data_IF_716624356163
#
_entry.id   IF_716624356163
#
_cell.length_a   1.000
_cell.length_b   1.000
_cell.length_c   1.000
_cell.angle_alpha   90.00
_cell.angle_beta   90.00
_cell.angle_gamma   90.00
#
_symmetry.space_group_name_H-M   'P 1'
#
loop_
_entity.id
_entity.type
_entity.pdbx_description
1 polymer ?
#
# COMPACT_ATOMS: atom_id res chain seq x y z
N UNK A 1 -33.14 1.25 12.28
CA UNK A 1 -31.93 2.45 12.54
C UNK A 1 -31.58 2.73 11.03
N UNK A 2 -31.08 4.17 11.09
CA UNK A 2 -31.10 4.70 9.98
C UNK A 2 -29.35 3.96 9.67
N UNK A 3 -28.59 3.48 8.23
CA UNK A 3 -27.49 2.93 8.03
C UNK A 3 -26.43 3.75 8.60
N UNK A 4 -25.38 3.84 8.93
CA UNK A 4 -24.56 4.93 9.37
C UNK A 4 -23.14 4.34 8.77
N UNK A 5 -22.19 5.59 8.38
CA UNK A 5 -20.74 4.79 7.83
C UNK A 5 -20.08 3.79 8.53
N UNK A 6 -20.35 3.98 10.40
CA UNK A 6 -19.87 3.78 11.41
C UNK A 6 -20.48 2.01 11.88
N UNK A 7 -22.08 1.55 11.32
CA UNK A 7 -22.16 0.48 11.27
C UNK A 7 -21.91 -0.56 9.95
N UNK A 8 -21.47 0.62 8.97
CA UNK A 8 -21.27 -0.54 7.69
C UNK A 8 -19.70 -0.65 8.44
N UNK A 9 -18.87 -0.13 8.46
CA UNK A 9 -17.82 -0.50 8.57
C UNK A 9 -17.66 -2.05 9.99
N UNK A 10 -18.27 -1.85 10.83
CA UNK A 10 -18.68 -2.94 11.72
C UNK A 10 -18.71 -4.18 10.95
N UNK A 11 -19.71 -4.49 9.87
CA UNK A 11 -20.31 -5.17 8.78
C UNK A 11 -19.06 -5.65 8.04
N UNK A 12 -17.97 -4.66 7.65
CA UNK A 12 -16.95 -4.90 7.13
C UNK A 12 -15.51 -5.70 7.55
N UNK A 13 -15.60 -5.18 8.78
CA UNK A 13 -14.94 -5.77 9.78
C UNK A 13 -15.00 -7.46 10.82
N UNK A 14 -16.41 -7.31 9.97
CA UNK A 14 -17.03 -8.96 11.09
C UNK A 14 -17.02 -9.77 9.64
N UNK A 15 -16.37 -9.80 8.54
CA UNK A 15 -15.94 -10.58 7.33
C UNK A 15 -14.90 -10.82 7.43
N UNK A 16 -14.12 -11.64 7.98
CA UNK A 16 -12.96 -12.23 7.51
C UNK A 16 -12.42 -12.04 6.11
N UNK A 17 -10.95 -11.80 5.98
CA UNK A 17 -10.57 -11.19 4.53
C UNK A 17 -8.77 -12.00 5.28
N UNK A 18 -8.14 -12.51 5.95
CA UNK A 18 -7.08 -12.54 6.12
C UNK A 18 -5.91 -13.26 5.35
N UNK A 19 -5.29 -12.81 4.83
CA UNK A 19 -4.38 -12.59 3.06
C UNK A 19 -3.63 -14.33 4.01
N UNK A 20 -3.95 -15.20 2.90
CA UNK A 20 -3.68 -16.67 3.45
C UNK A 20 -2.08 -16.95 3.08
N UNK A 21 -1.44 -15.70 2.27
CA UNK A 21 -0.06 -15.94 2.29
C UNK A 21 0.60 -15.82 3.54
N UNK A 22 -0.07 -14.97 4.18
CA UNK A 22 0.55 -14.22 5.79
C UNK A 22 0.11 -15.48 6.92
N UNK A 23 -0.92 -15.71 6.83
CA UNK A 23 -1.45 -16.91 7.97
C UNK A 23 -2.23 -18.05 7.29
N UNK A 24 -1.86 -18.99 6.75
CA UNK A 24 -2.00 -19.81 6.69
C UNK A 24 -3.12 -20.99 7.35
N UNK A 25 -2.56 -21.09 8.61
CA UNK A 25 -3.18 -21.70 9.65
C UNK A 25 -4.90 -21.40 9.93
N UNK A 26 -5.55 -19.76 9.69
CA UNK A 26 -6.07 -18.92 10.47
C UNK A 26 -7.38 -20.01 10.22
N UNK A 27 -7.85 -20.68 9.23
CA UNK A 27 -9.05 -21.24 8.16
C UNK A 27 -10.14 -20.16 8.28
N UNK A 28 -9.71 -18.79 7.99
CA UNK A 28 -10.57 -17.47 7.75
C UNK A 28 -9.89 -16.85 6.60
N UNK A 29 -9.34 -17.57 6.01
CA UNK A 29 -8.66 -16.77 4.46
C UNK A 29 -9.41 -16.42 3.51
N UNK A 30 -9.00 -15.69 2.37
CA UNK A 30 -9.21 -15.41 1.57
C UNK A 30 -10.19 -14.21 1.93
N UNK A 31 -9.96 -13.12 0.24
CA UNK A 31 -10.80 -11.76 0.04
C UNK A 31 -12.14 -12.35 -0.79
N UNK A 32 -12.71 -13.57 -1.08
CA UNK A 32 -13.87 -13.84 -1.93
C UNK A 32 -14.91 -13.12 -0.85
N UNK A 33 -15.42 -13.77 -0.01
CA UNK A 33 -16.55 -13.45 0.83
C UNK A 33 -16.51 -12.00 1.10
N UNK A 34 -15.60 -11.39 1.36
CA UNK A 34 -15.66 -9.82 1.39
C UNK A 34 -16.06 -9.17 -0.03
N UNK A 35 -15.39 -9.54 -1.13
CA UNK A 35 -15.61 -9.47 -2.43
C UNK A 35 -17.08 -9.17 -2.80
N UNK A 36 -17.58 -10.23 -2.67
CA UNK A 36 -18.93 -10.69 -2.49
C UNK A 36 -19.88 -10.15 -2.08
N UNK A 37 -20.03 -9.75 -0.61
CA UNK A 37 -20.79 -8.63 0.21
C UNK A 37 -20.50 -7.58 -0.72
N UNK A 38 -19.32 -6.69 -1.18
CA UNK A 38 -18.68 -5.38 -1.76
C UNK A 38 -19.71 -5.47 -2.89
N UNK A 39 -19.93 -6.42 -3.94
CA UNK A 39 -20.11 -6.91 -4.84
C UNK A 39 -21.62 -6.03 -5.24
N UNK A 40 -22.80 -7.20 -3.93
CA UNK A 40 -23.75 -6.86 -3.63
C UNK A 40 -24.35 -5.64 -3.09
N UNK A 41 -23.23 -5.50 -2.43
CA UNK A 41 -23.85 -3.94 -2.10
C UNK A 41 -23.43 -2.43 -3.11
N UNK A 42 -22.54 -2.65 -3.76
CA UNK A 42 -22.06 -1.71 -4.32
C UNK A 42 -22.97 -1.62 -6.03
N UNK A 43 -23.58 -2.78 -6.23
CA UNK A 43 -24.75 -2.70 -7.39
C UNK A 43 -26.09 -2.51 -6.18
N UNK A 44 -26.15 -2.43 -5.35
CA UNK A 44 -27.34 -1.85 -5.02
C UNK A 44 -27.57 -0.57 -4.93
N UNK A 45 -26.24 0.17 -4.94
CA UNK A 45 -26.32 2.01 -5.27
C UNK A 45 -25.82 2.29 -7.04
N UNK A 46 -26.16 1.03 -7.80
CA UNK A 46 -26.23 1.47 -8.83
C UNK A 46 -24.52 1.16 -10.11
N UNK A 47 -23.79 0.43 -9.45
CA UNK A 47 -22.36 0.29 -9.74
C UNK A 47 -22.51 -0.84 -10.77
N UNK A 48 -21.78 -1.26 -11.81
CA UNK A 48 -21.75 -2.49 -12.50
C UNK A 48 -20.30 -3.06 -11.87
N UNK A 49 -20.08 -4.11 -11.55
CA UNK A 49 -19.61 -4.91 -10.81
C UNK A 49 -19.00 -5.78 -11.21
N UNK A 50 -17.61 -6.33 -11.71
CA UNK A 50 -16.86 -7.67 -12.15
C UNK A 50 -15.81 -8.12 -10.85
N UNK A 51 -15.74 -9.08 -10.56
CA UNK A 51 -15.11 -10.16 -9.64
C UNK A 51 -13.90 -10.33 -11.08
N UNK A 52 -12.84 -10.06 -10.76
CA UNK A 52 -11.85 -10.12 -11.70
C UNK A 52 -10.59 -11.30 -10.87
N UNK A 53 -10.56 -13.06 -11.04
CA UNK A 53 -9.68 -13.77 -10.72
C UNK A 53 -8.17 -13.47 -10.94
N UNK A 54 -7.40 -13.15 -10.14
CA UNK A 54 -6.00 -12.94 -9.98
C UNK A 54 -5.10 -14.50 -9.74
N UNK A 55 -6.37 -14.54 -8.64
CA UNK A 55 -5.24 -15.92 -8.47
C UNK A 55 -6.59 -16.63 -7.26
N UNK A 56 -6.48 -17.91 -7.79
CA UNK A 56 -7.87 -18.88 -7.56
C UNK A 56 -8.52 -18.56 -6.26
N UNK A 57 -9.89 -18.28 -6.25
CA UNK A 57 -10.64 -17.61 -5.43
C UNK A 57 -10.11 -16.83 -4.65
N UNK A 58 -9.42 -15.71 -5.30
CA UNK A 58 -8.90 -14.57 -5.04
C UNK A 58 -9.16 -13.14 -5.95
N UNK A 59 -9.92 -12.63 -5.86
CA UNK A 59 -10.50 -11.68 -6.67
C UNK A 59 -10.22 -10.12 -6.56
N UNK A 60 -9.74 -9.70 -7.59
CA UNK A 60 -9.97 -8.00 -7.47
C UNK A 60 -11.50 -7.73 -7.63
N UNK A 61 -12.33 -7.01 -6.86
CA UNK A 61 -13.53 -5.76 -7.06
C UNK A 61 -13.42 -5.14 -8.00
N UNK A 62 -14.16 -4.57 -9.53
CA UNK A 62 -13.89 -3.84 -10.01
C UNK A 62 -15.47 -2.98 -10.35
N UNK A 63 -16.01 -2.02 -9.69
CA UNK A 63 -16.91 -1.78 -9.61
C UNK A 63 -17.08 0.18 -10.77
N UNK A 64 -17.86 0.00 -11.70
CA UNK A 64 -17.88 1.08 -12.19
C UNK A 64 -19.13 2.15 -12.48
N UNK A 65 -19.46 3.29 -12.29
CA UNK A 65 -20.78 4.18 -12.18
C UNK A 65 -20.67 4.62 -13.50
N UNK A 66 -19.71 4.89 -14.53
CA UNK A 66 -20.01 5.18 -15.54
C UNK A 66 -19.73 4.09 -16.67
N UNK A 67 -20.31 4.03 -17.72
CA UNK A 67 -19.88 3.70 -19.20
C UNK A 67 -18.47 3.94 -19.61
N UNK A 68 -17.83 3.13 -19.98
CA UNK A 68 -16.50 3.45 -20.72
C UNK A 68 -16.65 3.87 -21.96
N UNK A 69 -16.77 5.13 -21.91
CA UNK A 69 -16.95 5.97 -22.98
C UNK A 69 -15.48 7.20 -23.76
N UNK A 70 -14.54 6.87 -23.18
CA UNK A 70 -13.26 7.63 -23.58
C UNK A 70 -13.47 8.87 -22.12
N UNK A 71 -14.42 9.35 -21.38
CA UNK A 71 -13.99 10.63 -20.32
C UNK A 71 -12.70 9.75 -19.58
N UNK A 72 -11.97 11.06 -19.13
CA UNK A 72 -11.43 10.98 -17.97
C UNK A 72 -12.09 9.72 -16.75
N UNK A 73 -11.13 8.93 -16.67
CA UNK A 73 -11.40 7.81 -14.99
C UNK A 73 -10.47 8.60 -13.68
N UNK A 74 -11.14 8.31 -12.53
CA UNK A 74 -10.00 8.12 -11.40
C UNK A 74 -10.46 6.78 -10.76
N UNK A 75 -9.87 6.48 -9.89
CA UNK A 75 -9.64 4.93 -9.23
C UNK A 75 -9.75 5.49 -7.78
N UNK A 76 -10.44 5.23 -7.08
CA UNK A 76 -10.79 5.04 -5.56
C UNK A 76 -10.47 3.19 -5.31
N UNK A 77 -8.81 2.93 -4.82
CA UNK A 77 -8.31 1.72 -4.83
C UNK A 77 -7.88 1.53 -3.49
N UNK A 78 -8.96 1.00 -2.20
CA UNK A 78 -8.45 0.14 -1.24
C UNK A 78 -7.86 -0.97 -1.34
N UNK A 79 -7.38 -2.08 -0.44
CA UNK A 79 -7.17 -3.53 -0.39
C UNK A 79 -8.03 -4.01 0.34
N UNK A 80 -8.13 -5.62 0.02
CA UNK A 80 -9.52 -6.58 0.16
C UNK A 80 -8.70 -7.27 1.67
N UNK A 81 -7.42 -7.75 1.34
CA UNK A 81 -6.88 -7.90 2.28
C UNK A 81 -6.94 -7.89 3.62
N UNK A 82 -6.22 -8.65 5.24
CA UNK A 82 -5.60 -8.12 6.08
C UNK A 82 -4.96 -8.92 6.19
N UNK A 83 -3.42 -8.13 6.86
CA UNK A 83 -2.67 -9.53 8.08
C UNK A 83 -3.42 -10.73 8.93
N UNK A 84 -2.43 -11.26 9.28
CA UNK A 84 -3.00 -12.75 10.24
C UNK A 84 -3.81 -11.72 11.16
N UNK A 85 -3.93 -12.62 11.97
CA UNK A 85 -4.60 -12.28 13.25
C UNK A 85 -3.91 -13.17 14.88
N UNK A 86 -2.94 -13.84 14.72
CA UNK A 86 -2.14 -14.42 15.43
C UNK A 86 -1.62 -13.44 16.73
N UNK A 87 -1.62 -13.69 18.03
CA UNK A 87 -1.28 -12.28 18.66
C UNK A 87 -2.10 -11.51 19.26
N UNK A 88 -3.17 -11.04 18.75
CA UNK A 88 -4.20 -10.63 19.39
C UNK A 88 -4.71 -10.77 20.40
N UNK A 89 -4.90 -9.66 21.02
CA UNK A 89 -5.88 -9.89 22.92
C UNK A 89 -7.07 -9.88 22.61
N UNK A 90 -8.00 -9.49 21.31
CA UNK A 90 -8.88 -8.75 21.44
C UNK A 90 -9.86 -9.83 20.36
N UNK A 91 -11.09 -10.03 20.76
CA UNK A 91 -11.61 -10.83 19.33
C UNK A 91 -11.33 -9.85 18.09
N UNK A 92 -11.10 -10.84 17.13
CA UNK A 92 -10.34 -10.13 15.29
C UNK A 92 -11.25 -9.40 14.67
N UNK A 93 -12.47 -10.05 14.86
CA UNK A 93 -13.42 -10.20 13.51
C UNK A 93 -15.26 -9.91 14.60
N UNK A 94 -15.17 -8.98 16.02
CA UNK A 94 -15.89 -9.00 16.71
C UNK A 94 -16.84 -7.48 16.19
N UNK A 95 -15.60 -6.27 16.01
CA UNK A 95 -16.43 -5.26 15.02
C UNK A 95 -16.70 -4.48 16.40
N UNK A 96 -16.45 -4.64 17.74
CA UNK A 96 -16.67 -3.80 18.44
C UNK A 96 -16.60 -2.20 18.55
N UNK A 97 -17.71 -1.77 18.89
CA UNK A 97 -17.20 -0.04 19.03
C UNK A 97 -17.78 -0.01 21.04
N UNK A 98 -16.41 0.34 21.01
CA UNK A 98 -16.25 0.59 22.62
C UNK A 98 -15.11 2.29 22.76
N UNK A 99 -15.42 3.11 23.66
CA UNK A 99 -14.51 4.25 23.67
C UNK A 99 -14.84 5.26 22.67
N UNK A 100 -15.45 5.20 21.94
CA UNK A 100 -15.81 5.69 20.36
C UNK A 100 -14.63 5.24 19.47
N UNK A 101 -14.47 4.22 19.51
CA UNK A 101 -13.10 3.30 18.34
C UNK A 101 -14.05 1.98 18.26
N UNK A 102 -14.05 1.68 16.98
CA UNK A 102 -14.43 0.48 16.53
C UNK A 102 -12.83 -0.64 16.30
N UNK A 103 -13.27 -1.61 16.82
CA UNK A 103 -11.89 -2.43 17.46
C UNK A 103 -11.87 -3.45 16.45
N UNK A 104 -11.17 -4.33 16.27
CA UNK A 104 -10.82 -5.68 15.07
C UNK A 104 -10.27 -5.43 14.15
N UNK A 105 -9.44 -6.67 13.60
CA UNK A 105 -8.58 -7.26 12.30
C UNK A 105 -8.90 -6.24 11.02
N UNK A 106 -8.36 -5.62 10.39
CA UNK A 106 -8.81 -4.76 9.62
C UNK A 106 -9.20 -3.04 9.40
N UNK A 107 -9.95 -3.09 10.63
CA UNK A 107 -10.61 -2.10 11.27
C UNK A 107 -9.86 -0.53 10.69
N UNK A 108 -8.63 -0.33 10.77
CA UNK A 108 -7.93 0.64 10.29
C UNK A 108 -7.42 0.28 8.95
N UNK A 109 -6.71 -0.90 8.61
CA UNK A 109 -5.67 -1.10 7.61
C UNK A 109 -6.47 -2.45 6.97
N UNK A 110 -7.51 -2.23 5.40
CA UNK A 110 -8.25 -0.89 5.59
C UNK A 110 -9.41 -0.46 4.97
N UNK A 111 -10.00 -1.75 5.91
CA UNK A 111 -11.55 -1.52 6.00
C UNK A 111 -12.78 -0.06 6.43
N UNK A 112 -11.13 0.34 7.28
CA UNK A 112 -11.65 1.80 7.44
C UNK A 112 -11.56 3.13 6.30
N UNK A 113 -10.31 2.95 5.44
CA UNK A 113 -10.66 3.89 4.46
C UNK A 113 -11.85 3.54 3.26
N UNK A 114 -11.59 2.06 3.25
CA UNK A 114 -13.06 1.20 2.64
C UNK A 114 -14.32 1.76 2.20
N UNK A 115 -15.02 1.67 3.95
CA UNK A 115 -16.15 1.84 4.28
C UNK A 115 -16.54 3.60 3.92
N UNK A 116 -15.05 4.45 4.01
CA UNK A 116 -15.07 5.90 4.02
C UNK A 116 -15.58 6.23 2.20
N UNK A 117 -14.85 5.64 1.97
CA UNK A 117 -14.73 6.05 0.26
C UNK A 117 -16.22 5.36 -0.24
N UNK A 118 -16.40 3.69 -0.13
CA UNK A 118 -17.71 3.46 -0.18
C UNK A 118 -18.72 4.74 0.01
N UNK A 119 -19.08 4.76 1.71
CA UNK A 119 -20.29 5.84 1.78
C UNK A 119 -20.63 7.35 0.83
N UNK A 120 -18.90 7.60 0.83
CA UNK A 120 -18.76 8.55 -0.19
C UNK A 120 -19.61 8.70 -1.47
N UNK A 121 -19.34 7.35 -1.73
CA UNK A 121 -19.79 6.87 -3.93
C UNK A 121 -21.68 6.79 -3.15
N UNK A 122 -22.17 6.10 -2.24
CA UNK A 122 -23.28 6.26 -1.62
C UNK A 122 -24.21 7.77 -1.93
N UNK A 123 -23.49 8.23 -0.86
CA UNK A 123 -24.16 9.55 -0.96
C UNK A 123 -24.24 10.65 -2.04
N UNK A 124 -23.10 10.07 -2.98
CA UNK A 124 -23.79 10.69 -4.23
C UNK A 124 -23.54 10.20 -5.65
N UNK A 125 -24.11 9.05 -5.68
CA UNK A 125 -24.57 7.77 -6.43
C UNK A 125 -25.34 8.49 -8.04
N UNK A 126 -26.25 9.79 -7.20
CA UNK A 126 -27.47 10.48 -8.27
C UNK A 126 -26.27 11.12 -9.42
N UNK A 127 -25.27 11.18 -8.92
CA UNK A 127 -24.58 12.33 -9.85
C UNK A 127 -23.49 11.34 -10.48
N UNK A 128 -23.26 10.42 -10.27
CA UNK A 128 -21.72 9.81 -10.05
C UNK A 128 -21.42 9.29 -12.21
N UNK A 129 -22.77 9.05 -12.38
CA UNK A 129 -23.13 8.61 -14.22
C UNK A 129 -23.03 9.54 -14.91
N UNK A 130 -23.05 11.05 -14.53
CA UNK A 130 -23.01 12.16 -15.56
C UNK A 130 -21.78 13.05 -14.81
N UNK A 131 -20.72 12.23 -14.01
CA UNK A 131 -19.65 13.70 -14.07
C UNK A 131 -18.99 13.31 -15.07
N UNK A 132 -18.36 14.52 -15.31
CA UNK A 132 -17.12 14.82 -16.22
C UNK A 132 -15.70 14.33 -16.38
N UNK A 133 -15.30 13.42 -14.94
CA UNK A 133 -14.20 12.51 -14.72
C UNK A 133 -15.54 11.17 -14.03
N UNK A 134 -15.33 10.02 -14.58
CA UNK A 134 -15.91 8.99 -14.52
C UNK A 134 -14.74 8.49 -13.04
N UNK A 135 -15.70 7.38 -12.03
CA UNK A 135 -14.92 7.26 -10.88
C UNK A 135 -15.86 5.98 -10.72
N UNK A 136 -14.24 5.10 -10.58
CA UNK A 136 -14.28 3.70 -10.10
C UNK A 136 -13.84 3.36 -8.96
N UNK A 137 -14.46 2.52 -8.43
CA UNK A 137 -14.15 1.87 -7.16
C UNK A 137 -13.37 0.67 -7.61
N UNK A 138 -11.87 0.51 -6.94
CA UNK A 138 -11.42 -0.81 -7.06
C UNK A 138 -11.06 -1.62 -5.70
N UNK A 139 -11.80 -2.60 -5.50
CA UNK A 139 -10.48 -2.72 -4.07
C UNK A 139 -9.70 -4.54 -4.44
N UNK A 140 -8.83 -4.18 -4.41
CA UNK A 140 -7.47 -4.77 -4.73
C UNK A 140 -7.08 -6.41 -3.52
N UNK A 141 -6.69 -7.41 -4.34
CA UNK A 141 -6.51 -8.73 -3.78
C UNK A 141 -4.98 -8.61 -2.90
N UNK A 142 -4.55 -9.63 -2.15
CA UNK A 142 -3.02 -9.60 -1.69
C UNK A 142 -2.32 -8.36 -2.20
N UNK A 143 -2.32 -7.17 -1.01
CA UNK A 143 -1.78 -6.18 -0.89
C UNK A 143 -0.72 -6.42 0.04
N UNK A 144 -0.89 -7.30 1.64
CA UNK A 144 -0.23 -7.61 2.14
C UNK A 144 0.62 -8.53 2.41
N UNK A 145 0.99 -9.24 0.55
CA UNK A 145 1.86 -10.55 0.89
C UNK A 145 2.53 -10.14 -0.88
N UNK A 146 2.69 -9.09 -1.25
CA UNK A 146 2.97 -8.77 -2.80
C UNK A 146 2.33 -7.93 -3.81
N UNK A 147 1.43 -7.26 -3.39
CA UNK A 147 0.35 -6.52 -4.26
C UNK A 147 0.40 -6.82 -5.47
N UNK A 148 -0.18 -8.12 -5.44
CA UNK A 148 -0.94 -9.20 -6.65
C UNK A 148 -2.07 -8.39 -7.09
N UNK A 149 -3.21 -8.08 -6.73
CA UNK A 149 -3.95 -7.36 -7.39
C UNK A 149 -3.99 -6.17 -8.39
N UNK A 150 -2.70 -5.15 -7.18
CA UNK A 150 -3.18 -4.04 -7.88
C UNK A 150 -2.13 -3.88 -9.11
N UNK A 151 -0.64 -5.04 -9.14
CA UNK A 151 0.09 -4.94 -10.34
C UNK A 151 -0.77 -6.27 -11.05
N UNK A 152 -1.75 -6.80 -11.27
CA UNK A 152 -2.68 -7.52 -12.59
C UNK A 152 -3.39 -6.65 -12.98
N UNK A 153 -4.01 -5.56 -11.85
CA UNK A 153 -5.01 -4.39 -12.54
C UNK A 153 -4.30 -3.76 -13.38
N UNK A 154 -3.41 -2.95 -12.90
CA UNK A 154 -1.98 -1.90 -13.70
C UNK A 154 -1.39 -2.96 -14.91
N UNK A 155 -1.42 -3.84 -15.36
CA UNK A 155 -1.17 -4.67 -16.15
C UNK A 155 -2.31 -4.15 -17.44
N UNK A 156 -3.39 -4.65 -16.85
CA UNK A 156 -4.66 -4.87 -17.88
C UNK A 156 -5.65 -3.45 -17.87
N UNK A 157 -5.35 -2.47 -16.96
CA UNK A 157 -6.25 -1.59 -16.75
C UNK A 157 -6.09 -0.28 -16.54
N UNK A 158 -4.54 -0.04 -16.33
CA UNK A 158 -4.01 1.48 -16.00
C UNK A 158 -4.05 2.64 -16.86
N UNK A 159 -3.99 2.10 -18.62
CA UNK A 159 -3.77 2.86 -19.37
C UNK A 159 -5.60 3.76 -19.09
N UNK A 160 -6.19 3.58 -18.60
CA UNK A 160 -7.61 3.77 -19.01
C UNK A 160 -7.75 4.94 -17.64
N UNK A 161 -6.91 5.07 -16.64
CA UNK A 161 -7.29 5.53 -15.57
C UNK A 161 -5.97 7.17 -15.92
N UNK A 162 -6.61 8.32 -15.25
CA UNK A 162 -5.74 9.26 -15.15
C UNK A 162 -4.93 9.65 -13.44
N UNK A 163 -6.04 8.95 -12.55
CA UNK A 163 -5.49 9.37 -11.02
C UNK A 163 -6.25 8.27 -10.59
N UNK A 164 -5.70 7.98 -9.13
CA UNK A 164 -5.75 7.01 -7.83
C UNK A 164 -5.28 7.90 -7.11
N UNK A 165 -6.34 7.53 -5.91
CA UNK A 165 -6.41 7.52 -4.64
C UNK A 165 -6.84 5.90 -3.86
N UNK A 166 -5.27 5.76 -3.39
CA UNK A 166 -5.06 4.77 -2.56
C UNK A 166 -6.09 4.51 -0.96
N UNK A 167 -6.55 3.85 -0.59
CA UNK A 167 -6.95 3.97 0.88
C UNK A 167 -6.37 3.27 1.67
N UNK A 168 -5.38 4.10 2.63
CA UNK A 168 -4.13 3.59 3.51
C UNK A 168 -4.49 4.86 4.75
N UNK A 169 -4.29 3.98 5.93
CA UNK A 169 -3.94 4.83 7.01
C UNK A 169 -2.82 5.58 7.45
N UNK A 170 -2.93 6.82 6.52
CA UNK A 170 -1.94 7.64 6.54
C UNK A 170 -2.69 8.89 7.54
N UNK A 171 -3.09 9.07 8.92
CA UNK A 171 -3.49 9.38 9.69
C UNK A 171 -4.35 11.20 9.26
N UNK A 172 -4.77 11.02 7.91
CA UNK A 172 -5.33 12.14 7.45
C UNK A 172 -4.35 12.96 6.27
N UNK A 173 -3.17 12.43 6.15
CA UNK A 173 -2.31 12.96 5.47
C UNK A 173 -2.24 12.66 3.95
N UNK A 174 -2.40 13.25 3.07
CA UNK A 174 -2.11 12.91 1.95
C UNK A 174 -0.90 12.72 1.36
N UNK A 175 -0.73 11.69 1.17
CA UNK A 175 1.00 10.87 1.09
C UNK A 175 0.97 11.22 -0.48
N UNK A 176 1.71 11.70 -1.26
CA UNK A 176 2.02 12.19 -2.57
C UNK A 176 3.29 11.44 -3.19
N UNK A 177 4.11 10.81 -2.23
CA UNK A 177 5.80 9.95 -2.98
C UNK A 177 5.59 9.18 -1.73
N UNK A 178 5.94 8.21 -2.61
CA UNK A 178 6.35 6.98 -1.10
C UNK A 178 7.64 6.12 -1.87
N UNK A 179 8.50 6.07 -0.93
CA UNK A 179 10.01 4.79 -1.23
C UNK A 179 9.25 3.73 -1.75
N UNK A 180 10.19 3.24 -3.23
CA UNK A 180 10.48 1.86 -3.41
C UNK A 180 10.87 0.73 -2.09
N UNK A 181 10.41 -0.59 -2.11
CA UNK A 181 11.53 -1.64 -1.80
C UNK A 181 12.34 -2.77 -2.90
N UNK A 182 12.97 -3.07 -2.21
CA UNK A 182 13.85 -4.05 -2.91
C UNK A 182 13.69 -5.14 -1.66
N UNK A 183 13.15 -6.70 -2.36
CA UNK A 183 13.90 -7.63 -0.79
C UNK A 183 14.60 -8.12 -1.79
N UNK A 184 15.47 -8.82 -1.17
CA UNK A 184 16.93 -9.98 -1.87
C UNK A 184 17.23 -11.05 -1.08
N UNK A 185 17.46 -11.73 -1.17
CA UNK A 185 18.00 -13.20 -0.99
C UNK A 185 19.53 -13.65 -1.29
N UNK A 186 20.33 -13.26 -0.63
CA UNK A 186 21.84 -13.53 -0.92
C UNK A 186 21.94 -14.79 -0.21
N UNK A 187 22.58 -15.76 -1.29
CA UNK A 187 23.32 -16.96 -0.90
C UNK A 187 25.16 -17.18 -1.05
N UNK A 188 25.43 -17.96 0.22
CA UNK A 188 26.51 -17.87 -0.20
C UNK A 188 27.37 -19.63 0.31
N UNK A 189 27.50 -20.28 -0.23
CA UNK A 189 27.73 -21.46 -0.73
C UNK A 189 29.99 -22.17 -0.17
N UNK A 190 29.58 -23.11 0.84
CA UNK A 190 30.70 -23.64 0.81
C UNK A 190 30.86 -24.97 0.97
N UNK A 191 32.03 -25.81 1.53
CA UNK A 191 32.37 -27.08 1.57
C UNK A 191 32.22 -27.04 2.92
N UNK A 192 31.21 -28.04 3.15
CA UNK A 192 31.09 -29.17 4.75
C UNK A 192 31.71 -30.10 4.63
N UNK A 193 32.37 -29.91 5.65
CA UNK A 193 33.81 -30.75 6.33
C UNK A 193 33.41 -31.06 8.09
N UNK A 194 34.00 -32.03 8.61
CA UNK A 194 33.96 -32.27 10.07
C UNK A 194 34.60 -31.16 10.94
N UNK A 195 34.38 -30.65 11.73
CA UNK A 195 34.78 -29.56 12.82
C UNK A 195 36.16 -29.39 13.08
N UNK A 196 37.17 -30.52 13.05
CA UNK A 196 38.23 -31.00 13.91
C UNK A 196 39.17 -30.61 12.44
N UNK A 197 38.28 -30.83 11.20
CA UNK A 197 39.14 -30.52 10.14
C UNK A 197 38.91 -28.79 8.92
N UNK A 198 38.63 -27.64 9.86
CA UNK A 198 37.90 -26.72 9.21
C UNK A 198 39.13 -26.30 7.61
N UNK A 199 40.19 -26.50 8.00
CA UNK A 199 40.96 -26.07 6.85
C UNK A 199 40.62 -27.00 5.67
N UNK A 200 39.87 -28.46 5.50
CA UNK A 200 39.65 -28.72 4.19
C UNK A 200 37.91 -28.54 3.92
N UNK A 201 37.43 -27.50 4.44
CA UNK A 201 36.50 -26.94 3.97
C UNK A 201 36.25 -25.39 3.79
N UNK A 202 35.03 -25.16 3.64
CA UNK A 202 34.57 -23.90 3.25
C UNK A 202 33.74 -22.97 4.14
N UNK A 203 33.87 -22.17 4.75
CA UNK A 203 32.95 -21.90 5.73
C UNK A 203 31.95 -21.09 5.29
N UNK A 204 30.93 -21.17 4.76
CA UNK A 204 29.67 -20.28 4.33
C UNK A 204 28.81 -19.46 4.89
N UNK A 205 29.02 -19.87 6.28
CA UNK A 205 28.62 -18.15 7.30
C UNK A 205 29.65 -17.40 7.68
N UNK A 206 31.08 -17.54 7.47
CA UNK A 206 31.70 -16.87 7.51
C UNK A 206 32.21 -15.91 6.42
N UNK A 207 32.27 -16.75 4.73
CA UNK A 207 32.04 -16.32 3.84
C UNK A 207 30.60 -14.58 3.60
N UNK A 208 29.20 -15.37 3.85
CA UNK A 208 28.41 -14.34 3.85
C UNK A 208 28.44 -13.24 4.91
N UNK A 209 28.55 -13.33 5.89
CA UNK A 209 29.24 -12.28 6.91
C UNK A 209 29.85 -11.18 6.32
N UNK A 210 30.73 -11.32 6.13
CA UNK A 210 32.02 -11.04 5.46
C UNK A 210 31.79 -10.09 4.63
N UNK A 211 30.67 -10.76 3.21
CA UNK A 211 30.24 -10.00 2.42
C UNK A 211 29.03 -9.02 2.81
N UNK A 212 28.53 -9.33 3.80
CA UNK A 212 27.74 -8.37 4.29
C UNK A 212 28.01 -7.48 5.08
N UNK A 213 29.01 -7.55 5.74
CA UNK A 213 29.82 -6.30 6.54
C UNK A 213 30.42 -5.28 5.30
N UNK A 214 31.13 -5.93 4.35
CA UNK A 214 31.75 -5.38 3.34
C UNK A 214 30.16 -4.25 2.40
N UNK A 215 29.49 -4.91 2.21
CA UNK A 215 28.32 -4.73 1.74
C UNK A 215 27.51 -3.24 1.83
N UNK A 216 27.50 -3.76 3.30
CA UNK A 216 26.47 -2.60 4.65
C UNK A 216 27.25 -1.40 4.23
N UNK A 217 28.96 -1.16 4.66
CA UNK A 217 29.39 0.00 4.12
C UNK A 217 29.30 0.70 2.76
N UNK A 218 30.20 -0.33 1.76
CA UNK A 218 29.55 0.00 0.18
C UNK A 218 28.62 0.43 -0.13
N UNK A 219 27.76 -0.06 -0.04
CA UNK A 219 26.30 0.19 -0.33
C UNK A 219 25.21 0.76 0.19
N UNK A 220 25.34 1.17 2.10
CA UNK A 220 24.86 2.60 2.38
C UNK A 220 25.85 3.56 1.73
N UNK A 221 27.03 3.85 1.48
CA UNK A 221 27.40 4.52 1.27
C UNK A 221 26.59 4.91 0.28
N UNK A 222 26.72 4.20 -1.07
CA UNK A 222 26.19 4.48 -2.37
C UNK A 222 24.80 4.95 -2.42
N UNK A 223 24.19 4.00 -1.66
CA UNK A 223 22.21 4.43 -1.47
C UNK A 223 22.38 5.86 -0.70
N UNK A 224 22.99 6.85 0.36
CA UNK A 224 22.86 7.87 0.60
C UNK A 224 23.25 9.15 -0.37
N UNK A 225 23.39 8.55 -1.32
CA UNK A 225 23.76 9.65 -2.57
C UNK A 225 21.98 9.42 -3.26
N UNK A 226 21.41 9.37 -2.67
CA UNK A 226 19.71 8.99 -3.49
C UNK A 226 18.68 9.41 -2.29
N UNK A 227 19.23 10.80 -2.01
CA UNK A 227 18.21 11.28 -1.51
C UNK A 227 17.05 12.06 -1.85
N UNK A 228 15.76 12.07 -1.26
CA UNK A 228 14.87 12.49 -1.87
C UNK A 228 14.31 13.73 -0.77
N UNK A 229 13.70 15.10 -0.63
CA UNK A 229 13.19 15.99 -0.02
C UNK A 229 12.87 15.92 1.30
N UNK A 230 11.29 15.04 0.80
CA UNK A 230 10.33 14.70 1.84
C UNK A 230 10.36 13.20 2.02
N UNK A 231 11.31 12.27 1.35
CA UNK A 231 11.42 10.54 2.23
C UNK A 231 12.65 10.70 2.91
N UNK A 232 13.70 11.59 2.60
CA UNK A 232 15.38 11.15 3.13
C UNK A 232 15.92 10.41 1.54
N UNK A 233 16.85 9.65 2.59
CA UNK A 233 17.58 9.01 1.37
C UNK A 233 17.62 7.50 1.35
N UNK A 234 17.43 6.99 0.77
CA UNK A 234 17.64 4.94 0.38
C UNK A 234 18.46 4.25 1.14
N UNK A 235 17.74 3.29 1.65
CA UNK A 235 18.29 2.56 2.86
C UNK A 235 18.35 1.06 2.70
N UNK A 236 19.21 0.66 2.85
CA UNK A 236 19.69 -0.67 3.69
C UNK A 236 19.01 -1.89 5.11
N UNK A 237 18.61 -2.56 4.72
CA UNK A 237 18.54 -3.14 6.30
C UNK A 237 18.59 -4.51 5.95
N UNK A 238 19.54 -5.44 6.43
CA UNK A 238 19.71 -6.78 6.82
C UNK A 238 18.91 -7.52 7.53
N UNK A 239 17.70 -7.85 7.10
CA UNK A 239 16.56 -8.36 8.06
C UNK A 239 16.66 -9.51 8.46
N UNK A 240 17.64 -10.78 7.93
CA UNK A 240 16.96 -12.61 8.16
C UNK A 240 18.66 -12.34 8.29
N UNK A 241 19.16 -13.58 8.78
CA UNK A 241 20.59 -14.23 8.47
C UNK A 241 19.99 -15.66 9.16
N UNK A 242 20.27 -16.73 7.97
CA UNK A 242 20.51 -18.41 8.34
C UNK A 242 21.51 -19.37 7.99
N UNK A 243 22.07 -20.07 8.38
CA UNK A 243 23.02 -20.47 7.90
C UNK A 243 23.86 -22.50 8.98
N UNK A 244 24.19 -23.06 8.41
CA UNK A 244 24.56 -24.35 8.97
C UNK A 244 23.31 -25.20 9.92
N UNK A 245 24.21 -26.27 9.91
CA UNK A 245 23.12 -27.48 9.95
C UNK A 245 23.45 -28.03 11.75
N UNK A 246 24.30 -28.16 11.84
CA UNK A 246 25.35 -28.68 13.44
C UNK A 246 26.46 -27.84 13.89
N UNK A 247 26.57 -27.61 14.80
CA UNK A 247 27.89 -27.35 15.46
C UNK A 247 29.69 -27.67 15.35
N UNK A 248 29.18 -29.12 14.97
CA UNK A 248 30.27 -29.93 14.47
C UNK A 248 30.59 -29.77 12.40
N UNK A 249 29.83 -29.77 12.38
CA UNK A 249 30.28 -29.47 10.98
C UNK A 249 30.45 -27.95 10.64
N UNK A 250 31.32 -27.65 9.54
CA UNK A 250 31.74 -26.66 8.42
C UNK A 250 30.49 -26.13 7.55
N UNK A 251 29.60 -25.44 8.18
CA UNK A 251 28.62 -24.82 6.77
C UNK A 251 28.78 -24.62 5.55
N UNK A 252 28.25 -25.61 4.24
CA UNK A 252 28.42 -25.21 3.17
C UNK A 252 26.92 -24.47 2.63
N UNK A 253 26.21 -23.73 3.60
CA UNK A 253 25.35 -23.12 2.84
C UNK A 253 24.81 -21.63 4.08
N UNK A 254 24.68 -20.72 3.66
CA UNK A 254 24.16 -19.31 4.60
C UNK A 254 23.46 -18.54 3.39
N UNK A 255 22.05 -17.69 4.29
CA UNK A 255 21.86 -17.11 3.11
C UNK A 255 21.05 -16.10 4.70
N UNK A 256 20.98 -14.68 3.50
CA UNK A 256 20.74 -13.42 4.23
C UNK A 256 19.58 -13.11 3.43
N UNK A 257 18.34 -12.46 3.92
CA UNK A 257 17.59 -11.06 3.48
C UNK A 257 17.35 -10.24 3.87
N UNK A 258 17.92 -9.24 2.70
CA UNK A 258 17.70 -7.99 2.67
C UNK A 258 16.76 -7.16 2.61
N UNK A 259 16.32 -5.70 3.01
CA UNK A 259 15.43 -4.84 2.19
C UNK A 259 16.28 -3.44 2.28
N UNK A 260 15.78 -3.25 0.85
CA UNK A 260 16.53 -2.11 0.35
C UNK A 260 15.47 -0.93 0.22
N UNK A 261 15.30 -0.08 1.05
CA UNK A 261 14.59 1.30 0.31
C UNK A 261 14.87 2.01 -0.49
N UNK A 262 13.96 2.34 -1.68
CA UNK A 262 14.41 3.17 -2.66
C UNK A 262 13.69 4.54 -3.29
N UNK A 263 14.30 5.42 -3.01
CA UNK A 263 14.02 6.75 -3.47
C UNK A 263 13.57 6.62 -5.01
N UNK A 264 12.59 7.85 -4.98
CA UNK A 264 12.51 8.00 -6.62
C UNK A 264 13.79 8.08 -7.74
N UNK A 265 14.67 9.06 -7.37
CA UNK A 265 16.24 9.03 -7.65
C UNK A 265 17.10 8.06 -8.07
N UNK A 266 17.01 6.83 -6.86
CA UNK A 266 17.49 5.88 -6.93
C UNK A 266 16.61 5.25 -8.55
N UNK A 267 15.36 4.80 -8.15
CA UNK A 267 14.29 4.11 -9.24
C UNK A 267 15.04 4.44 -10.59
N UNK A 268 14.92 6.33 -10.93
CA UNK A 268 15.50 6.48 -11.95
C UNK A 268 16.60 6.37 -12.58
N UNK A 269 17.72 5.91 -11.54
CA UNK A 269 19.08 5.50 -11.69
C UNK A 269 18.98 4.04 -12.02
N UNK A 270 18.12 3.27 -12.58
CA UNK A 270 17.91 2.03 -12.62
C UNK A 270 17.77 0.81 -11.46
N UNK A 271 17.22 1.45 -10.32
CA UNK A 271 16.44 0.81 -9.42
C UNK A 271 17.67 0.23 -8.15
N UNK A 272 17.10 -0.16 -7.07
CA UNK A 272 18.37 -0.83 -6.13
C UNK A 272 18.39 -2.16 -6.72
N UNK A 273 17.73 -3.35 -7.32
CA UNK A 273 18.28 -4.50 -7.65
C UNK A 273 19.94 -4.43 -9.07
N UNK A 274 19.54 -3.53 -9.74
CA UNK A 274 21.19 -2.60 -10.40
C UNK A 274 22.35 -2.53 -9.04
N UNK A 275 21.79 -1.50 -8.95
CA UNK A 275 22.73 -1.01 -7.99
C UNK A 275 23.43 -2.34 -6.43
N UNK A 276 22.72 -2.70 -6.30
CA UNK A 276 23.04 -4.49 -5.61
C UNK A 276 24.31 -5.05 -6.48
N UNK A 277 23.93 -5.60 -7.78
CA UNK A 277 24.56 -6.17 -7.91
C UNK A 277 25.94 -5.70 -8.80
N UNK A 278 26.04 -4.67 -8.79
CA UNK A 278 26.89 -4.23 -9.24
C UNK A 278 27.93 -3.96 -8.01
N UNK A 279 27.63 -3.43 -6.83
CA UNK A 279 28.14 -3.92 -5.73
C UNK A 279 28.76 -4.66 -5.38
N UNK A 280 28.05 -5.82 -5.27
CA UNK A 280 28.52 -7.30 -5.22
C UNK A 280 29.48 -7.70 -6.24
N UNK A 281 29.55 -7.38 -7.34
CA UNK A 281 30.75 -7.44 -8.47
C UNK A 281 31.91 -6.84 -7.98
N UNK A 282 31.77 -5.20 -8.31
CA UNK A 282 32.67 -4.17 -7.67
C UNK A 282 33.51 -4.70 -6.63
N UNK A 283 32.72 -5.21 -5.36
CA UNK A 283 33.37 -5.77 -4.32
C UNK A 283 33.98 -7.03 -4.59
N UNK A 284 33.93 -8.64 -5.20
CA UNK A 284 34.06 -9.82 -5.46
C UNK A 284 33.38 -10.19 -4.29
N UNK A 285 32.09 -9.84 -3.80
CA UNK A 285 31.99 -10.76 -3.17
C UNK A 285 31.21 -12.20 -3.06
N UNK A 286 31.71 -13.12 -2.49
CA UNK A 286 31.28 -14.85 -2.72
C UNK A 286 29.97 -15.21 -2.28
N UNK A 287 29.32 -14.13 -3.22
CA UNK A 287 27.60 -14.72 -2.74
C UNK A 287 26.85 -13.95 -3.98
N UNK A 288 25.79 -14.91 -3.90
CA UNK A 288 24.61 -14.66 -5.63
C UNK A 288 23.47 -14.17 -4.69
N UNK A 289 23.07 -13.52 -5.70
CA UNK A 289 21.58 -13.00 -5.50
C UNK A 289 20.32 -14.36 -6.13
N UNK A 290 19.79 -14.90 -5.08
CA UNK A 290 19.16 -16.32 -5.16
C UNK A 290 17.45 -16.01 -5.45
N UNK A 291 17.06 -14.38 -4.90
CA UNK A 291 15.84 -13.88 -5.04
C UNK A 291 15.85 -12.59 -5.12
N UNK A 292 14.66 -12.32 -5.72
CA UNK A 292 14.88 -10.68 -5.91
C UNK A 292 13.08 -10.08 -5.88
N UNK A 293 12.48 -9.30 -5.54
CA UNK A 293 11.32 -8.44 -5.61
C UNK A 293 11.50 -7.08 -5.61
N UNK A 294 11.45 -6.46 -6.75
CA UNK A 294 11.73 -4.67 -6.72
C UNK A 294 10.26 -4.77 -6.81
N UNK A 295 9.81 -3.44 -5.80
CA UNK A 295 8.66 -2.52 -6.07
C UNK A 295 9.00 -0.79 -6.24
N UNK A 296 8.39 -0.50 -7.08
CA UNK A 296 9.09 0.93 -7.67
C UNK A 296 8.52 1.92 -6.95
N UNK A 297 9.26 3.56 -6.34
CA UNK A 297 8.76 3.94 -5.70
C UNK A 297 7.13 4.44 -6.31
N UNK A 298 6.65 5.26 -5.48
CA UNK A 298 5.10 6.32 -6.39
C UNK A 298 6.30 7.67 -5.93
N UNK A 299 5.45 8.69 -7.05
CA UNK A 299 5.69 9.84 -6.74
C UNK A 299 4.69 11.21 -7.62
N UNK A 300 4.09 11.60 -7.15
CA UNK A 300 3.14 12.51 -7.66
C UNK A 300 3.56 14.25 -7.20
N UNK A 301 3.48 15.22 -8.15
CA UNK A 301 3.86 16.34 -7.74
C UNK A 301 3.24 17.00 -6.98
N UNK A 302 3.68 17.41 -5.70
CA UNK A 302 3.04 18.53 -4.93
C UNK A 302 1.75 19.70 -5.54
N UNK A 303 1.98 19.69 -6.59
CA UNK A 303 1.69 20.73 -7.09
C UNK A 303 0.76 20.84 -8.35
N UNK A 304 0.44 19.19 -8.77
CA UNK A 304 -0.72 18.25 -9.45
C UNK A 304 -2.07 19.27 -9.28
N UNK A 305 -3.22 19.23 -10.20
CA UNK A 305 -4.08 19.88 -9.84
C UNK A 305 -5.31 18.97 -8.97
N UNK A 306 -5.19 17.32 -8.92
CA UNK A 306 -5.59 16.49 -7.63
C UNK A 306 -5.06 16.53 -6.59
N UNK A 307 -4.00 16.55 -6.43
CA UNK A 307 -3.25 16.93 -4.98
C UNK A 307 -4.09 18.24 -4.30
N UNK A 308 -3.95 19.38 -5.23
CA UNK A 308 -4.74 20.72 -4.65
C UNK A 308 -6.20 20.80 -4.39
N UNK A 309 -6.79 19.57 -5.50
CA UNK A 309 -7.97 19.70 -5.34
C UNK A 309 -8.49 18.44 -3.57
N UNK A 310 -7.48 17.27 -3.37
CA UNK A 310 -7.83 17.04 -2.01
C UNK A 310 -7.30 17.58 -1.20
N UNK A 311 -6.51 19.01 -1.03
CA UNK A 311 -6.05 20.06 0.23
C UNK A 311 -6.93 20.92 0.30
N UNK A 312 -7.66 21.20 -0.82
CA UNK A 312 -9.19 22.07 -0.90
C UNK A 312 -10.22 21.28 0.20
N UNK A 313 -10.24 19.80 -0.86
CA UNK A 313 -11.55 18.98 0.06
C UNK A 313 -11.30 18.61 2.24
N UNK A 314 -9.75 18.56 2.32
CA UNK A 314 -9.42 18.57 3.65
C UNK A 314 -8.08 19.66 3.94
N UNK A 315 -8.68 20.53 4.27
CA UNK A 315 -7.86 21.78 5.03
C UNK A 315 -7.38 21.13 5.49
N UNK A 316 -7.75 20.18 7.25
CA UNK A 316 -6.38 20.27 7.65
C UNK A 316 -5.11 19.06 7.04
N UNK A 317 -5.78 18.50 6.38
CA UNK A 317 -5.05 17.46 5.22
C UNK A 317 -3.24 18.24 4.91
N UNK A 318 -2.13 17.22 5.75
CA UNK A 318 -0.80 18.20 4.99
C UNK A 318 -0.68 16.91 4.22
N UNK A 319 0.30 17.70 3.11
CA UNK A 319 1.53 16.92 2.02
C UNK A 319 2.33 15.95 3.14
N UNK A 320 2.32 14.52 2.83
CA UNK A 320 2.94 13.77 3.40
C UNK A 320 4.39 13.27 2.41
N UNK A 321 5.51 12.68 2.60
CA UNK A 321 5.65 10.64 2.26
C UNK A 321 5.76 10.17 2.95
N UNK A 322 5.53 8.90 2.76
CA UNK A 322 5.61 7.48 3.36
C UNK A 322 6.86 6.31 3.03
N UNK A 323 7.58 6.38 3.99
CA UNK A 323 8.21 5.12 3.53
C UNK A 323 7.24 3.96 3.73
N UNK A 324 7.21 3.01 2.60
CA UNK A 324 6.30 2.12 1.98
C UNK A 324 6.92 0.93 3.09
N UNK A 325 5.76 0.56 3.68
CA UNK A 325 5.91 -0.57 4.94
C UNK A 325 5.31 -1.39 3.93
N UNK A 326 6.56 -2.62 3.88
CA UNK A 326 5.97 -3.86 3.67
C UNK A 326 5.38 -4.70 5.00
N UNK A 327 3.75 -4.83 4.38
CA UNK A 327 3.20 -5.66 5.20
C UNK A 327 3.62 -5.41 6.96
N UNK A 328 2.34 -5.24 7.62
CA UNK A 328 1.53 -4.49 8.16
C UNK A 328 2.36 -5.91 10.03
N UNK A 329 3.36 -5.66 10.72
CA UNK A 329 3.44 -5.57 11.63
C UNK A 329 2.59 -4.75 12.93
N UNK A 330 1.11 -5.60 13.32
CA UNK A 330 0.82 -5.01 14.35
C UNK A 330 0.80 -3.07 14.43
N UNK A 331 0.65 -2.34 14.43
CA UNK A 331 0.21 -1.35 15.13
C UNK A 331 -1.14 -1.08 15.55
N UNK A 332 -2.01 -2.13 15.59
CA UNK A 332 -3.06 -1.64 15.93
C UNK A 332 -3.67 -1.84 17.31
N UNK A 333 -2.37 -1.83 18.15
CA UNK A 333 -2.43 -0.60 19.32
C UNK A 333 -2.27 0.79 19.86
N UNK A 334 -2.54 1.51 18.38
CA UNK A 334 -2.04 3.34 19.05
C UNK A 334 -3.40 3.21 18.84
N UNK A 335 -3.30 3.89 20.49
CA UNK A 335 -4.43 4.07 21.32
C UNK A 335 -5.03 5.56 20.71
N UNK A 336 -5.91 5.63 19.71
CA UNK A 336 -6.31 6.67 19.45
C UNK A 336 -6.81 7.82 20.88
N UNK A 337 -6.17 8.76 21.25
CA UNK A 337 -6.91 9.87 22.59
C UNK A 337 -8.02 10.62 22.04
N UNK A 338 -9.03 10.84 22.48
CA UNK A 338 -10.00 11.90 21.87
C UNK A 338 -9.32 13.02 22.59
N UNK A 339 -8.87 13.95 21.71
CA UNK A 339 -8.86 15.28 22.34
C UNK A 339 -9.61 16.59 22.32
N UNK A 340 -10.78 16.72 23.01
CA UNK A 340 -11.79 17.52 23.49
C UNK A 340 -11.81 18.62 22.71
N UNK A 341 -13.05 19.48 22.15
CA UNK A 341 -13.32 21.01 22.52
C UNK A 341 -12.69 21.41 21.15
N UNK A 342 -12.91 21.41 20.27
CA UNK A 342 -12.83 23.49 19.09
C UNK A 342 -14.34 23.35 18.68
N UNK A 343 -15.53 23.01 18.70
CA UNK A 343 -16.78 22.78 17.82
C UNK A 343 -16.74 24.60 17.50
N UNK A 344 -17.16 24.66 16.66
CA UNK A 344 -18.44 25.53 15.99
C UNK A 344 -18.22 26.88 15.32
N UNK A 345 -16.99 27.71 15.02
CA UNK A 345 -16.76 28.53 14.03
C UNK A 345 -16.42 28.27 12.65
N UNK A 346 -15.97 26.87 11.85
CA UNK A 346 -15.48 27.10 10.70
C UNK A 346 -16.27 26.53 9.33
N UNK A 347 -17.97 26.88 9.86
CA UNK A 347 -18.78 26.39 8.92
C UNK A 347 -19.38 27.41 8.55
N UNK A 348 -19.10 28.74 8.46
CA UNK A 348 -19.63 30.09 8.42
C UNK A 348 -18.29 30.62 7.14
N UNK A 349 -17.23 30.28 6.43
CA UNK A 349 -16.40 30.80 5.65
C UNK A 349 -16.13 30.00 4.68
N UNK A 350 -16.73 29.51 3.87
CA UNK A 350 -16.43 28.54 2.79
C UNK A 350 -17.62 28.88 1.79
N UNK A 351 -17.85 29.87 1.22
CA UNK A 351 -18.87 30.56 0.37
C UNK A 351 -18.18 31.63 -0.73
N UNK A 352 -16.81 31.63 -0.96
CA UNK A 352 -16.21 32.40 -1.81
C UNK A 352 -15.02 32.48 -2.05
N UNK A 353 -14.64 31.46 -3.03
CA UNK A 353 -13.17 31.87 -4.13
C UNK A 353 -13.62 31.09 -5.24
N UNK A 354 -13.80 32.32 -6.29
CA UNK A 354 -13.56 31.70 -7.91
C UNK A 354 -12.57 31.26 -8.14
N UNK A 355 -12.91 30.84 -9.65
CA UNK A 355 -12.14 29.93 -10.50
C UNK A 355 -10.85 30.60 -11.44
N UNK A 356 -10.07 30.52 -11.44
CA UNK A 356 -8.97 31.19 -12.73
C UNK A 356 -7.94 29.85 -12.92
N UNK A 357 -8.54 29.28 -14.34
CA UNK A 357 -7.70 28.76 -15.58
C UNK A 357 -6.51 28.03 -14.84
N UNK A 358 -6.33 26.78 -15.15
CA UNK A 358 -5.66 25.60 -15.91
C UNK A 358 -6.75 25.08 -16.54
N UNK A 359 -5.95 24.64 -17.72
CA UNK A 359 -6.84 23.99 -18.78
C UNK A 359 -7.27 22.33 -18.66
N UNK A 360 -7.92 22.01 -19.23
CA UNK A 360 -8.77 20.54 -19.29
C UNK A 360 -9.02 19.78 -18.64
N UNK A 361 -9.53 20.30 -17.16
CA UNK A 361 -10.70 19.65 -16.15
C UNK A 361 -11.57 20.95 -15.63
N UNK A 362 -12.76 20.00 -15.97
CA UNK A 362 -14.43 20.53 -15.45
C UNK A 362 -13.87 21.76 -14.21
N UNK A 363 -14.83 22.58 -14.50
CA UNK A 363 -14.78 23.59 -13.33
C UNK A 363 -15.74 23.81 -12.43
N UNK A 364 -16.87 22.82 -12.93
CA UNK A 364 -18.03 22.98 -12.72
C UNK A 364 -17.96 22.40 -11.08
N UNK A 365 -19.07 22.97 -10.65
CA UNK A 365 -18.91 22.42 -8.65
C UNK A 365 -19.23 21.01 -8.25
N UNK A 366 -19.63 19.55 -9.07
CA UNK A 366 -19.97 18.77 -9.05
C UNK A 366 -19.07 17.97 -8.90
N UNK A 367 -17.37 18.34 -9.49
CA UNK A 367 -16.58 17.47 -8.83
C UNK A 367 -15.64 17.67 -7.84
N UNK A 368 -15.71 19.42 -7.18
CA UNK A 368 -15.67 19.61 -6.21
C UNK A 368 -16.35 19.16 -5.15
N UNK A 369 -17.56 19.11 -4.89
CA UNK A 369 -18.50 18.26 -3.78
C UNK A 369 -18.35 16.95 -3.78
N UNK A 370 -17.85 16.17 -4.94
CA UNK A 370 -17.62 14.81 -4.50
C UNK A 370 -16.48 14.88 -3.59
N UNK A 371 -15.14 15.38 -4.30
CA UNK A 371 -14.08 15.32 -3.24
C UNK A 371 -14.18 15.79 -1.90
N UNK A 372 -15.12 17.00 -1.96
CA UNK A 372 -15.44 17.28 -0.46
C UNK A 372 -16.52 15.93 0.59
N UNK A 373 -17.19 15.29 -0.43
CA UNK A 373 -17.74 14.13 0.26
C UNK A 373 -16.77 12.91 0.66
N UNK A 374 -16.10 12.94 -0.05
CA UNK A 374 -14.60 11.80 0.45
C UNK A 374 -13.84 12.23 1.66
N UNK A 375 -13.43 13.38 1.29
CA UNK A 375 -12.68 14.20 2.40
C UNK A 375 -13.39 14.50 3.80
N UNK A 376 -14.82 15.01 3.77
CA UNK A 376 -15.15 15.96 4.78
C UNK A 376 -16.01 15.57 5.69
N UNK A 377 -16.70 14.41 5.04
CA UNK A 377 -17.95 14.11 6.15
C UNK A 377 -17.05 13.13 7.05
N UNK A 378 -17.14 14.23 8.30
CA UNK A 378 -16.65 14.29 9.54
C UNK A 378 -17.36 13.06 10.10
N UNK A 379 -17.28 11.98 10.44
CA UNK A 379 -18.40 11.13 11.46
C UNK A 379 -18.07 11.86 12.71
N UNK A 380 -19.42 11.96 13.10
CA UNK A 380 -19.12 12.51 14.56
C UNK A 380 -18.89 11.63 15.84
N UNK A 381 -17.94 10.56 15.29
CA UNK A 381 -18.04 9.76 16.27
C UNK A 381 -16.32 9.24 15.84
N UNK A 382 -15.15 9.22 16.66
CA UNK A 382 -13.86 8.38 16.12
C UNK A 382 -13.58 8.37 15.07
N UNK A 383 -13.61 8.32 14.02
CA UNK A 383 -13.62 8.13 12.53
C UNK A 383 -12.66 9.27 11.97
N UNK A 384 -12.55 10.47 12.62
CA UNK A 384 -12.21 11.92 12.22
C UNK A 384 -11.13 11.90 12.21
N UNK A 385 -9.79 10.92 12.00
CA UNK A 385 -8.42 11.45 11.97
C UNK A 385 -7.66 10.22 10.90
N UNK A 386 -8.24 9.70 10.14
CA UNK A 386 -6.88 8.48 9.35
C UNK A 386 -8.04 8.28 8.27
N UNK A 387 -8.11 9.28 7.03
CA UNK A 387 -8.92 8.95 5.56
C UNK A 387 -8.06 9.93 5.08
N UNK A 388 -7.07 9.76 4.11
CA UNK A 388 -6.82 9.78 2.94
C UNK A 388 -5.71 9.18 2.52
N UNK A 389 -5.55 8.52 1.04
CA UNK A 389 -4.49 7.33 0.67
C UNK A 389 -3.26 8.09 0.27
N UNK A 390 -2.72 7.29 -0.14
CA UNK A 390 -1.78 7.83 -1.18
C UNK A 390 -1.93 7.80 -2.67
N UNK A 391 -1.19 8.64 -3.43
CA UNK A 391 -1.93 9.34 -4.69
C UNK A 391 -1.28 8.53 -5.81
N UNK A 392 -1.44 7.85 -7.12
CA UNK A 392 -0.57 7.67 -8.04
C UNK A 392 -1.13 7.91 -9.46
N UNK A 393 -0.19 8.41 -10.00
CA UNK A 393 -0.65 8.42 -11.24
C UNK A 393 -0.65 7.37 -12.88
N UNK A 394 -1.01 7.68 -13.81
CA UNK A 394 -0.54 6.55 -14.89
C UNK A 394 0.88 6.74 -15.11
N UNK A 395 1.40 6.97 -14.61
CA UNK A 395 3.18 6.96 -14.75
C UNK A 395 3.75 6.22 -13.63
N UNK A 396 3.17 6.42 -12.32
CA UNK A 396 3.27 5.50 -11.74
C UNK A 396 2.67 4.02 -11.46
N UNK A 397 2.07 4.16 -12.75
CA UNK A 397 0.90 2.83 -12.88
C UNK A 397 2.16 2.21 -14.43
N UNK A 398 2.42 3.00 -14.89
CA UNK A 398 2.97 2.44 -16.42
C UNK A 398 4.62 2.27 -15.57
N UNK A 399 5.16 2.00 -14.52
CA UNK A 399 6.16 2.15 -14.43
C UNK A 399 6.13 0.41 -13.15
N UNK A 400 4.76 -0.12 -13.12
CA UNK A 400 4.57 -1.14 -12.98
C UNK A 400 4.91 -1.96 -14.00
N UNK A 401 4.71 -1.67 -15.21
CA UNK A 401 4.76 -2.60 -16.15
C UNK A 401 6.10 -3.16 -16.92
N UNK A 402 6.79 -1.81 -16.62
CA UNK A 402 7.97 -2.10 -17.21
C UNK A 402 9.16 -3.74 -16.01
N UNK A 403 8.62 -3.32 -14.87
CA UNK A 403 9.94 -4.39 -14.06
C UNK A 403 9.36 -5.86 -14.01
N UNK A 404 8.57 -6.77 -14.85
CA UNK A 404 7.79 -7.67 -14.65
C UNK A 404 7.83 -8.30 -16.57
N UNK A 405 8.70 -7.63 -17.40
CA UNK A 405 9.70 -8.62 -18.20
C UNK A 405 10.65 -9.18 -18.63
N UNK A 406 11.16 -9.22 -17.38
CA UNK A 406 12.91 -9.96 -17.64
C UNK A 406 13.17 -10.67 -16.54
N UNK A 407 12.13 -11.37 -15.89
CA UNK A 407 12.06 -12.56 -15.07
C UNK A 407 11.35 -13.51 -16.31
N UNK A 408 12.47 -14.24 -16.74
CA UNK A 408 12.21 -15.64 -17.14
C UNK A 408 13.42 -16.22 -17.01
#
# INVERSE_FOLDING_TARGET
MQATVDSFLQQLVRIPSVNPDNDPAAGLTGEQALAEFLAEWLESIGATVVLEEVKPGRPNLIARFAPMDGRPRILLGPHLDTVGVAGMTIEPFGGEVRDGRLWGRGACDTKGPMAAMLWALRETRGMLANLPVAVDFVAFMGEESGQWGSKDFAKRHAAGYEFAIVGEPTSLEIVHVTKGSLWATLRATGVAVHSSMPERGENAILKLTRSLDRLDGHLGGKLAAFTHPVLGRSTLNIGVIRGGSRPNIVPDLAEAELDIRLTPALAAAGGALKLLRETIHELGAPVEIVSSHENPPMETPPDHPMIRRLQVAGPDAKLAGAPRSASGRDRSTRRIRPTSSSKSRLWKRARSFSAASCGGWPTDGSTGDFFRKITVRRARTALRRRLIGSVATPESFRQMRCNTLESN
#
